data_IF_558460243448
#
_entry.id   IF_558460243448
#
_cell.length_a   1.000
_cell.length_b   1.000
_cell.length_c   1.000
_cell.angle_alpha   90.00
_cell.angle_beta   90.00
_cell.angle_gamma   90.00
#
_symmetry.space_group_name_H-M   'P 1'
#
loop_
_entity.id
_entity.type
_entity.pdbx_description
1 polymer ?
#
# COMPACT_ATOMS: atom_id res chain seq x y z
N UNK A 1 2.71 12.04 12.35
CA UNK A 1 1.71 11.92 13.66
C UNK A 1 1.27 10.64 13.91
N UNK A 2 0.55 9.77 14.65
CA UNK A 2 0.56 8.38 14.82
C UNK A 2 -0.55 8.26 13.59
N UNK A 3 -0.19 7.53 12.59
CA UNK A 3 -0.86 6.65 11.92
C UNK A 3 -1.79 5.73 12.37
N UNK A 4 -2.96 5.16 11.62
CA UNK A 4 -3.64 4.15 11.84
C UNK A 4 -3.22 2.77 12.01
N UNK A 5 -3.53 2.47 13.03
CA UNK A 5 -2.98 0.84 13.46
C UNK A 5 -4.32 0.01 12.78
N UNK A 6 -3.63 -0.56 12.15
CA UNK A 6 -4.78 -2.00 11.45
C UNK A 6 -4.95 -3.06 12.44
N UNK A 7 -3.80 -3.43 13.01
CA UNK A 7 -3.64 -4.78 13.56
C UNK A 7 -1.96 -4.79 14.48
N UNK A 8 -2.10 -6.07 14.93
CA UNK A 8 -0.46 -6.61 15.19
C UNK A 8 -0.11 -7.93 14.70
N UNK A 9 0.92 -8.13 14.07
CA UNK A 9 1.63 -9.33 13.58
C UNK A 9 2.78 -9.53 14.41
N UNK A 10 2.97 -10.86 14.98
CA UNK A 10 4.36 -10.77 15.80
C UNK A 10 4.41 -9.71 16.89
N UNK A 11 3.40 -9.32 17.31
CA UNK A 11 3.30 -8.74 18.29
C UNK A 11 3.75 -6.73 17.70
N UNK A 12 4.05 -6.42 16.56
CA UNK A 12 4.33 -5.43 15.98
C UNK A 12 3.34 -4.80 15.45
N UNK A 13 2.78 -3.59 15.35
CA UNK A 13 2.08 -3.09 14.90
C UNK A 13 1.82 -3.03 13.39
N UNK A 14 1.05 -2.81 12.86
CA UNK A 14 0.75 -3.10 11.17
C UNK A 14 0.19 -1.50 10.70
N UNK A 15 0.77 -0.20 10.04
CA UNK A 15 0.37 1.34 10.50
C UNK A 15 0.18 1.65 9.20
N UNK A 16 -0.80 2.36 8.81
CA UNK A 16 -1.32 3.56 7.49
C UNK A 16 -0.10 4.99 8.53
N UNK A 17 0.47 4.84 7.85
CA UNK A 17 1.52 6.47 8.04
C UNK A 17 0.58 7.43 7.23
N UNK A 18 0.36 8.42 6.98
CA UNK A 18 -0.24 9.54 6.52
C UNK A 18 0.53 10.00 5.35
N UNK A 19 1.97 9.55 5.50
CA UNK A 19 2.68 9.39 4.45
C UNK A 19 1.97 8.51 3.21
N UNK A 20 2.03 7.36 3.58
CA UNK A 20 1.57 6.22 2.90
C UNK A 20 0.56 6.42 2.18
N UNK A 21 -0.47 6.87 2.94
CA UNK A 21 -2.02 7.45 2.45
C UNK A 21 -1.55 8.98 0.78
N UNK A 22 -0.43 10.00 1.37
CA UNK A 22 -0.13 10.96 0.67
C UNK A 22 0.64 9.99 -0.82
N UNK A 23 1.30 8.82 -0.84
CA UNK A 23 1.98 8.35 -1.10
C UNK A 23 0.64 7.43 -2.32
N UNK A 24 0.02 6.94 -1.95
CA UNK A 24 -1.07 6.11 -2.69
C UNK A 24 -2.26 7.23 -3.57
N UNK A 25 -2.49 8.37 -2.90
CA UNK A 25 -3.02 9.51 -3.63
C UNK A 25 -2.11 9.49 -4.66
N UNK A 26 -1.23 10.20 -4.85
CA UNK A 26 0.43 10.42 -5.53
C UNK A 26 0.24 9.43 -6.74
N UNK A 27 0.44 8.10 -6.53
CA UNK A 27 0.45 7.31 -7.27
C UNK A 27 -1.13 7.33 -8.44
N UNK A 28 -2.04 7.23 -7.77
CA UNK A 28 -3.53 7.64 -8.06
C UNK A 28 -3.30 8.47 -9.11
N UNK A 29 -2.91 9.45 -9.04
CA UNK A 29 -2.99 10.68 -9.53
C UNK A 29 -2.16 10.07 -10.47
N UNK A 30 -0.88 10.10 -10.38
CA UNK A 30 0.17 10.44 -11.68
C UNK A 30 -0.48 8.91 -12.55
N UNK A 31 -1.07 7.69 -12.16
CA UNK A 31 -1.37 6.94 -12.93
C UNK A 31 -2.74 6.88 -13.57
N UNK A 32 -3.70 8.01 -13.38
CA UNK A 32 -5.04 7.89 -13.92
C UNK A 32 -4.87 8.53 -15.25
N UNK A 33 -4.12 9.52 -15.78
CA UNK A 33 -4.44 10.19 -17.24
C UNK A 33 -3.54 8.55 -17.98
N UNK A 34 -3.00 8.06 -17.91
CA UNK A 34 -2.85 6.39 -18.42
C UNK A 34 -3.41 5.96 -18.49
N UNK A 35 -4.23 5.66 -17.63
CA UNK A 35 -5.23 4.11 -17.65
C UNK A 35 -6.52 4.56 -17.98
N UNK A 36 -7.06 5.99 -18.41
CA UNK A 36 -8.05 6.69 -18.67
C UNK A 36 -8.03 6.93 -20.48
N UNK A 37 -6.82 7.15 -20.72
CA UNK A 37 -6.21 6.89 -22.41
C UNK A 37 -6.50 5.64 -22.52
N UNK A 38 -5.82 4.65 -21.94
CA UNK A 38 -5.68 3.27 -22.24
C UNK A 38 -7.69 2.49 -22.57
N UNK A 39 -8.18 2.95 -21.28
CA UNK A 39 -9.74 2.47 -21.54
C UNK A 39 -10.45 3.28 -21.99
N UNK A 40 -10.32 3.81 -23.51
CA UNK A 40 -11.36 4.76 -24.26
C UNK A 40 -12.59 3.69 -24.26
N UNK A 41 -13.63 4.11 -24.17
CA UNK A 41 -15.08 3.99 -24.48
C UNK A 41 -15.16 2.95 -22.77
N UNK A 42 -14.79 2.78 -22.09
CA UNK A 42 -15.18 2.46 -20.75
C UNK A 42 -15.70 3.76 -19.91
N UNK A 43 -16.14 3.84 -18.52
CA UNK A 43 -17.30 4.24 -17.36
C UNK A 43 -16.01 4.79 -16.68
N UNK A 44 -16.13 5.97 -16.21
CA UNK A 44 -15.04 6.69 -15.17
C UNK A 44 -15.14 5.75 -14.21
N UNK A 45 -16.02 5.58 -13.74
CA UNK A 45 -16.45 4.27 -12.26
C UNK A 45 -15.29 3.10 -13.08
N UNK A 46 -15.24 2.91 -13.97
CA UNK A 46 -14.60 1.06 -14.54
C UNK A 46 -13.11 1.65 -14.31
N UNK A 47 -12.45 3.00 -14.92
CA UNK A 47 -10.95 3.80 -14.83
C UNK A 47 -10.46 3.76 -13.48
N UNK A 48 -11.39 4.22 -12.27
CA UNK A 48 -10.96 4.52 -11.25
C UNK A 48 -11.45 2.84 -10.34
N UNK A 49 -11.95 2.04 -10.81
CA UNK A 49 -11.42 0.67 -10.35
C UNK A 49 -10.23 0.17 -10.29
N UNK A 50 -9.88 0.26 -11.70
CA UNK A 50 -8.59 0.18 -12.16
C UNK A 50 -7.15 0.59 -11.27
N UNK A 51 -7.79 1.96 -11.10
CA UNK A 51 -6.46 2.65 -10.98
C UNK A 51 -6.65 2.58 -9.14
N UNK A 52 -7.49 2.23 -8.40
CA UNK A 52 -7.78 1.82 -7.16
C UNK A 52 -7.03 0.39 -6.80
N UNK A 53 -7.22 -0.35 -7.51
CA UNK A 53 -6.97 -1.99 -7.85
C UNK A 53 -5.78 -1.70 -8.12
N UNK A 54 -5.25 -1.04 -8.56
CA UNK A 54 -3.11 -0.52 -8.79
C UNK A 54 -2.84 -0.22 -7.75
N UNK A 55 -3.54 0.55 -7.01
CA UNK A 55 -2.91 1.11 -5.57
C UNK A 55 -2.96 0.25 -4.26
N UNK A 56 -3.91 -0.62 -4.34
CA UNK A 56 -4.11 -1.34 -3.09
C UNK A 56 -3.47 -2.94 -3.60
N UNK A 57 -2.84 -2.80 -4.97
CA UNK A 57 -2.32 -4.03 -5.03
C UNK A 57 -0.57 -3.39 -4.97
N UNK A 58 -0.27 -2.43 -4.75
CA UNK A 58 1.12 -1.78 -4.04
C UNK A 58 1.31 -1.84 -3.09
N UNK A 59 0.22 -1.26 -2.37
CA UNK A 59 -0.13 -1.20 -0.79
C UNK A 59 0.00 -2.89 -0.28
N UNK A 60 -0.79 -3.82 -0.45
CA UNK A 60 -0.23 -5.31 -0.02
C UNK A 60 1.27 -5.82 -0.93
N UNK A 61 1.30 -5.33 -2.18
CA UNK A 61 2.91 -5.92 -1.94
C UNK A 61 3.85 -4.85 -1.14
N UNK A 62 3.98 -3.89 -0.87
CA UNK A 62 4.78 -3.41 0.13
C UNK A 62 4.85 -4.03 1.07
N UNK A 63 3.49 -3.89 1.91
CA UNK A 63 3.80 -4.60 3.14
C UNK A 63 4.15 -6.01 3.11
N UNK A 64 3.70 -6.87 2.17
CA UNK A 64 4.54 -7.92 2.09
C UNK A 64 6.03 -8.48 2.08
N UNK A 65 7.10 -7.33 1.64
CA UNK A 65 7.58 -6.66 1.35
C UNK A 65 8.18 -6.35 3.28
N UNK A 66 7.92 -5.85 3.69
CA UNK A 66 8.28 -4.92 4.66
C UNK A 66 8.03 -6.40 5.85
N UNK A 67 6.94 -7.27 5.58
CA UNK A 67 7.01 -8.14 6.50
C UNK A 67 7.82 -9.46 6.53
N UNK A 68 8.29 -9.93 5.04
CA UNK A 68 9.27 -10.83 4.85
C UNK A 68 11.04 -9.80 5.51
N UNK A 69 10.58 -8.76 5.54
CA UNK A 69 12.07 -7.89 6.24
C UNK A 69 12.03 -8.47 8.09
N UNK A 70 10.59 -8.41 8.44
CA UNK A 70 10.30 -8.55 9.53
C UNK A 70 10.89 -9.76 10.46
N UNK A 71 10.01 -10.99 9.32
CA UNK A 71 10.57 -12.35 9.79
C UNK A 71 11.87 -12.94 9.51
N UNK A 72 12.45 -12.16 8.48
CA UNK A 72 13.60 -12.86 7.82
C UNK A 72 14.67 -11.79 9.26
N UNK A 73 14.41 -10.78 9.90
CA UNK A 73 14.98 -9.75 10.91
C UNK A 73 14.56 -10.91 12.50
N UNK A 74 13.33 -10.89 12.77
CA UNK A 74 13.49 -12.24 13.86
C UNK A 74 13.77 -13.41 14.16
N UNK A 75 14.45 -13.93 12.74
CA UNK A 75 15.11 -15.34 12.28
C UNK A 75 16.24 -14.76 13.13
N UNK A 76 17.01 -13.95 12.78
CA UNK A 76 18.03 -13.20 13.45
C UNK A 76 18.42 -12.67 14.42
N UNK A 77 16.99 -12.89 15.46
CA UNK A 77 16.71 -12.22 16.92
C UNK A 77 16.89 -10.75 16.68
N UNK A 78 16.63 -10.10 15.70
CA UNK A 78 15.95 -8.67 15.68
C UNK A 78 14.54 -8.28 15.32
N UNK A 79 13.83 -8.19 16.47
CA UNK A 79 12.46 -7.72 16.57
C UNK A 79 12.22 -6.26 15.72
N UNK A 80 10.69 -6.38 15.07
CA UNK A 80 10.20 -5.27 14.10
C UNK A 80 9.29 -4.28 15.26
N UNK A 81 9.11 -3.42 15.15
CA UNK A 81 8.82 -2.31 15.56
C UNK A 81 7.40 -1.91 15.36
N UNK A 82 7.37 -2.01 14.18
CA UNK A 82 6.67 -1.87 13.07
C UNK A 82 6.58 -1.95 12.01
N UNK A 83 5.17 -2.40 11.42
CA UNK A 83 5.00 -2.75 9.62
C UNK A 83 3.90 -2.19 9.01
#
# INVERSE_FOLDING_TARGET
GPGLVLGRIGGAPVVIAPSSVLLGALIAATWFPAVNRSMNGYTLLQVLGVVLAAVLGVVVSVFLHELAHGLSGTALGRWPTRY
#
